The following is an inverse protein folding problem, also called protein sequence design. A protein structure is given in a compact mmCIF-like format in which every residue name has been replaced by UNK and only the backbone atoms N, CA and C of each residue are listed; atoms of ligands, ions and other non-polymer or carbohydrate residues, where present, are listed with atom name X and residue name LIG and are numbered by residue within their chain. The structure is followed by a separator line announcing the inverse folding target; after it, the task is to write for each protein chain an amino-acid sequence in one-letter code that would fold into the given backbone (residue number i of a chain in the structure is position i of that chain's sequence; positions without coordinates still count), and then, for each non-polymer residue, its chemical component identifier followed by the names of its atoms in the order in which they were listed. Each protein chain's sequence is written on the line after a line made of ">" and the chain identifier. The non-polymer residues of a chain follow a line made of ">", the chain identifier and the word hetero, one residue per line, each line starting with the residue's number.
data_IF_092294205462
#
_entry.id   IF_092294205462
#
_cell.length_a   1.000
_cell.length_b   1.000
_cell.length_c   1.000
_cell.angle_alpha   90.00
_cell.angle_beta   90.00
_cell.angle_gamma   90.00
#
_symmetry.space_group_name_H-M   'P 1'
#
loop_
_entity.id
_entity.type
_entity.pdbx_description
1 polymer ?
#
# COMPACT_ATOMS: atom_id res chain seq x y z
N UNK A 1 6.96 28.94 -5.96
CA UNK A 1 7.26 27.06 -4.94
C UNK A 1 6.56 26.53 -5.06
N UNK A 2 6.28 25.68 -6.24
CA UNK A 2 5.23 24.45 -6.23
C UNK A 2 5.47 23.17 -5.21
N UNK A 3 4.48 23.48 -4.22
CA UNK A 3 4.58 22.53 -3.45
C UNK A 3 4.79 21.46 -4.26
N UNK A 4 5.49 20.31 -3.63
CA UNK A 4 5.92 19.31 -3.93
C UNK A 4 5.06 17.89 -3.87
N UNK A 5 4.37 18.04 -4.52
CA UNK A 5 2.83 16.82 -4.36
C UNK A 5 4.02 15.52 -4.04
N UNK A 6 2.90 15.03 -3.36
CA UNK A 6 3.67 13.45 -3.65
C UNK A 6 3.27 12.83 -4.48
N UNK A 7 3.92 12.32 -5.43
CA UNK A 7 3.97 11.50 -6.97
C UNK A 7 4.08 10.31 -6.65
N UNK A 8 2.81 9.66 -6.73
CA UNK A 8 2.54 8.29 -6.25
C UNK A 8 2.52 7.47 -7.21
N UNK A 9 2.73 8.18 -8.90
CA UNK A 9 3.27 7.36 -10.06
C UNK A 9 4.51 6.92 -9.72
N UNK A 10 5.65 8.02 -9.36
CA UNK A 10 6.71 7.84 -9.80
C UNK A 10 7.45 6.44 -8.24
N UNK A 11 6.74 7.21 -7.26
CA UNK A 11 7.02 6.26 -5.96
C UNK A 11 6.59 5.08 -6.34
N UNK A 12 5.22 4.97 -6.83
CA UNK A 12 5.16 3.18 -6.97
C UNK A 12 6.24 2.28 -7.94
N UNK A 13 6.85 3.22 -8.85
CA UNK A 13 7.64 2.32 -9.95
C UNK A 13 9.14 2.02 -9.04
N UNK A 14 9.68 2.89 -8.25
CA UNK A 14 10.96 2.89 -7.32
C UNK A 14 10.25 1.78 -6.24
N UNK A 15 9.15 1.66 -5.87
CA UNK A 15 8.55 0.72 -4.85
C UNK A 15 8.60 -0.49 -5.25
N UNK A 16 8.13 -0.68 -6.73
CA UNK A 16 7.82 -2.19 -7.16
C UNK A 16 9.40 -3.04 -7.61
N UNK A 17 10.33 -1.71 -7.65
CA UNK A 17 11.79 -2.50 -7.41
C UNK A 17 11.93 -3.17 -6.23
N UNK A 18 11.52 -3.23 -5.14
CA UNK A 18 11.80 -3.46 -4.01
C UNK A 18 10.73 -4.88 -3.60
N UNK A 19 10.83 -5.84 -4.03
CA UNK A 19 9.93 -7.11 -4.06
C UNK A 19 9.71 -7.72 -2.58
N UNK A 20 10.95 -7.20 -1.36
CA UNK A 20 10.98 -7.67 -0.23
C UNK A 20 9.75 -6.93 0.51
N UNK A 21 9.38 -5.85 0.15
CA UNK A 21 7.77 -4.79 0.53
C UNK A 21 6.80 -5.20 0.03
N UNK A 22 6.86 -5.62 -0.92
CA UNK A 22 5.36 -6.17 -1.19
C UNK A 22 5.21 -7.78 -1.50
N UNK A 23 6.33 -8.45 -1.74
CA UNK A 23 6.38 -10.04 -2.61
C UNK A 23 6.18 -10.86 -1.16
N UNK A 24 4.99 -11.36 -0.51
CA UNK A 24 4.68 -12.31 0.67
C UNK A 24 5.69 -13.87 -0.04
N UNK A 25 5.78 -14.23 -0.95
CA UNK A 25 6.26 -15.42 -1.40
C UNK A 25 7.70 -15.81 -1.24
N UNK A 26 8.70 -14.43 -1.41
CA UNK A 26 10.16 -14.68 -1.30
C UNK A 26 10.08 -14.60 0.14
N UNK A 27 11.42 -14.95 0.51
CA UNK A 27 11.67 -15.24 2.19
C UNK A 27 12.21 -13.91 2.30
N UNK A 28 12.78 -12.90 1.45
CA UNK A 28 13.36 -11.56 1.73
C UNK A 28 12.19 -10.64 2.46
N UNK A 29 10.74 -11.28 2.02
CA UNK A 29 10.07 -10.27 2.66
C UNK A 29 9.02 -10.39 4.55
N UNK A 30 9.89 -11.87 4.99
CA UNK A 30 10.38 -11.92 6.49
C UNK A 30 11.20 -11.48 7.13
N UNK A 31 12.62 -10.77 6.01
CA UNK A 31 13.70 -10.20 6.20
C UNK A 31 13.56 -9.08 6.67
N UNK A 32 13.59 -8.80 7.84
CA UNK A 32 13.36 -7.35 8.91
C UNK A 32 14.72 -6.49 8.08
N UNK A 33 16.14 -7.13 8.65
CA UNK A 33 16.87 -6.02 7.84
C UNK A 33 16.65 -5.99 6.50
N UNK A 34 16.80 -6.38 5.74
CA UNK A 34 16.32 -6.51 3.80
C UNK A 34 15.01 -5.27 3.80
N UNK A 35 14.18 -5.14 4.52
CA UNK A 35 13.04 -4.60 4.50
C UNK A 35 13.30 -2.83 5.32
N UNK A 36 13.53 -2.73 6.49
CA UNK A 36 14.36 -1.95 6.81
C UNK A 36 15.58 -0.67 5.90
N UNK A 37 16.28 -1.67 5.16
CA UNK A 37 17.16 -1.13 4.42
C UNK A 37 16.88 -0.68 3.02
N UNK A 38 15.53 -1.66 2.73
CA UNK A 38 14.83 -0.95 1.03
C UNK A 38 13.77 0.14 1.30
N UNK A 39 13.03 0.45 2.89
CA UNK A 39 12.37 1.44 3.38
C UNK A 39 13.45 3.07 3.29
N UNK A 40 14.59 2.72 3.62
CA UNK A 40 15.73 3.54 4.06
C UNK A 40 16.05 4.24 2.49
N UNK A 41 15.91 3.63 1.43
CA UNK A 41 16.24 3.42 -0.05
C UNK A 41 14.92 4.31 -0.57
N UNK A 42 13.52 4.15 -0.48
CA UNK A 42 12.49 5.04 -0.78
C UNK A 42 12.06 5.99 0.02
N UNK A 43 12.51 6.48 1.05
CA UNK A 43 12.36 7.50 2.15
C UNK A 43 12.22 8.94 1.04
N UNK A 44 14.04 9.09 0.71
CA UNK A 44 13.99 10.44 -0.35
C UNK A 44 13.54 10.67 -1.32
N UNK A 45 12.89 9.04 -2.12
CA UNK A 45 12.29 9.22 -3.56
C UNK A 45 10.93 9.69 -3.33
N UNK A 46 10.25 9.31 -1.80
CA UNK A 46 9.17 9.80 -1.67
C UNK A 46 8.83 10.78 -1.17
N UNK A 47 9.63 11.97 -0.61
CA UNK A 47 9.59 12.96 -0.13
C UNK A 47 8.95 13.00 1.09
N UNK A 48 9.05 11.81 1.89
CA UNK A 48 8.41 12.34 2.85
C UNK A 48 9.42 11.86 4.48
N UNK A 49 8.87 12.98 5.17
CA UNK A 49 9.15 13.41 6.56
C UNK A 49 10.26 12.05 7.15
N UNK A 50 9.86 11.11 7.52
CA UNK A 50 10.17 9.48 7.83
C UNK A 50 9.77 8.62 7.71
N UNK A 51 10.62 7.36 8.34
CA UNK A 51 10.06 5.83 7.74
C UNK A 51 8.79 5.56 8.33
N UNK A 52 8.43 6.46 9.53
CA UNK A 52 6.46 5.84 9.91
C UNK A 52 5.13 6.38 8.61
N UNK A 53 5.67 7.72 8.06
CA UNK A 53 5.17 8.43 6.73
C UNK A 53 5.07 7.34 5.85
N UNK A 54 6.16 7.03 6.04
CA UNK A 54 6.13 5.52 4.29
C UNK A 54 6.05 4.44 4.35
N UNK A 55 6.01 3.83 5.95
CA UNK A 55 5.32 3.12 5.99
C UNK A 55 3.61 3.42 5.74
N UNK A 56 3.41 4.20 6.76
CA UNK A 56 1.84 4.62 6.59
C UNK A 56 1.17 4.87 5.39
N UNK A 57 2.01 5.28 4.14
CA UNK A 57 1.44 5.83 2.82
C UNK A 57 1.85 3.74 1.85
N UNK A 58 2.24 3.20 2.05
CA UNK A 58 2.70 1.98 1.58
C UNK A 58 1.38 0.97 1.78
N UNK A 59 0.97 1.13 3.70
CA UNK A 59 0.00 0.84 3.84
C UNK A 59 -1.75 1.10 3.14
N UNK A 60 -1.44 2.56 3.40
CA UNK A 60 -2.51 3.04 2.51
C UNK A 60 -3.24 2.94 1.28
N UNK A 61 -1.64 2.73 0.30
CA UNK A 61 -1.79 2.72 -1.47
C UNK A 61 -2.37 1.21 -1.31
N UNK A 62 -1.72 0.30 -0.66
CA UNK A 62 -1.71 -1.15 -0.54
C UNK A 62 -3.26 -1.37 -0.35
N UNK A 63 -3.80 -0.54 0.74
CA UNK A 63 -5.36 -0.74 0.84
C UNK A 63 -6.48 -0.22 0.41
N UNK A 64 -6.39 0.74 -0.06
CA UNK A 64 -6.78 1.42 -1.55
C UNK A 64 -6.72 0.37 -2.65
N UNK A 65 -5.73 -0.31 -3.09
CA UNK A 65 -5.57 -1.35 -4.28
C UNK A 65 -6.48 -2.33 -3.69
N UNK A 66 -6.40 -2.91 -2.90
CA UNK A 66 -7.09 -4.15 -2.38
C UNK A 66 -8.41 -3.93 -2.25
N UNK A 67 -8.93 -2.58 -1.84
CA UNK A 67 -10.64 -2.50 -1.46
C UNK A 67 -10.82 -2.31 -3.27
N UNK A 68 -10.43 -2.12 -4.23
CA UNK A 68 -10.71 -2.00 -5.65
C UNK A 68 -10.75 -3.46 -5.98
N UNK A 69 -9.97 -3.92 -5.96
CA UNK A 69 -9.91 -5.29 -6.29
C UNK A 69 -10.76 -5.84 -5.77
N UNK A 70 -11.14 -6.45 -4.79
CA UNK A 70 -12.41 -6.57 -3.79
C UNK A 70 -13.68 -5.99 -4.50
N UNK A 71 -14.11 -5.03 -4.74
CA UNK A 71 -14.94 -4.29 -5.56
C UNK A 71 -15.01 -5.00 -6.39
N UNK A 72 -14.16 -4.96 -7.29
CA UNK A 72 -13.54 -5.95 -8.73
C UNK A 72 -14.42 -7.22 -9.02
N UNK A 73 -13.39 -7.75 -8.18
CA UNK A 73 -14.00 -9.40 -7.92
C UNK A 73 -15.32 -10.10 -7.30
N UNK A 74 -15.69 -8.84 -6.51
CA UNK A 74 -17.27 -8.87 -6.51
C UNK A 74 -18.17 -8.47 -7.39
N UNK A 75 -18.04 -7.77 -7.43
CA UNK A 75 -19.22 -7.09 -9.25
C UNK A 75 -18.76 -8.01 -10.39
N UNK A 76 -17.39 -9.03 -10.18
CA UNK A 76 -17.79 -9.92 -11.32
C UNK A 76 -18.15 -11.24 -11.15
N UNK A 77 -18.68 -11.35 -9.97
CA UNK A 77 -18.71 -12.55 -9.16
C UNK A 77 -20.51 -13.16 -8.61
N UNK A 78 -20.85 -11.28 -9.01
CA UNK A 78 -22.32 -10.89 -8.56
C UNK A 78 -23.03 -10.91 -9.77
N UNK A 79 -23.13 -11.58 -10.71
CA UNK A 79 -24.43 -11.48 -11.82
C UNK A 79 -25.51 -12.05 -10.32
N UNK A 80 -26.71 -11.62 -10.33
CA UNK A 80 -27.59 -11.79 -9.04
C UNK A 80 -27.58 -11.11 -7.79
N UNK A 81 -28.19 -10.23 -7.39
CA UNK A 81 -28.75 -10.17 -5.95
C UNK A 81 -28.37 -9.19 -5.07
N UNK A 82 -28.93 -7.97 -5.26
CA UNK A 82 -29.36 -7.07 -3.86
C UNK A 82 -28.73 -6.44 -3.01
N UNK A 83 -28.37 -5.41 -2.75
CA UNK A 83 -28.61 -4.37 -1.91
C UNK A 83 -28.12 -4.73 -0.80
N UNK A 84 -26.89 -3.59 -0.59
CA UNK A 84 -26.40 -2.56 0.58
C UNK A 84 -26.29 -3.50 1.91
N UNK A 85 -25.03 -2.80 2.52
CA UNK A 85 -23.96 -3.17 3.50
C UNK A 85 -22.36 -3.90 3.29
N UNK A 86 -21.72 -2.96 3.31
CA UNK A 86 -20.26 -3.15 4.19
C UNK A 86 -19.92 -1.75 4.69
N UNK A 87 -20.47 -1.67 6.58
CA UNK A 87 -20.04 -0.47 7.13
C UNK A 87 -18.52 0.22 6.69
N UNK A 88 -18.42 1.42 6.64
CA UNK A 88 -17.46 2.20 7.33
C UNK A 88 -17.58 2.25 8.62
N UNK A 89 -16.73 1.73 9.03
CA UNK A 89 -16.15 2.13 10.85
C UNK A 89 -15.44 1.38 11.09
N UNK A 90 -13.98 2.08 11.06
CA UNK A 90 -13.09 1.23 11.72
C UNK A 90 -13.10 0.70 13.11
N UNK A 91 -12.52 -0.24 14.14
CA UNK A 91 -12.04 -0.65 15.59
C UNK A 91 -10.76 -0.98 15.07
N UNK A 92 -9.59 -0.18 15.37
CA UNK A 92 -8.95 0.03 16.30
C UNK A 92 -8.52 -0.97 17.47
N UNK A 93 -7.60 -1.39 17.50
CA UNK A 93 -6.48 -1.91 18.54
C UNK A 93 -7.24 -1.84 19.78
N UNK A 94 -7.73 -3.04 20.75
CA UNK A 94 -6.90 -2.89 21.77
C UNK A 94 -7.82 -4.19 22.66
#
# INVERSE_FOLDING_TARGET
>A
MSSKLFDTIEFLKSYEEHPCLWNKTIPDFHNRLKRDAAEEQLLPISGLANIKELRAEIRSIRGTYNQEVGKINKSMRTGSGTSDIQCVHAKRYH
#
